data_IF_575652160213
#
_entry.id   IF_575652160213
#
_cell.length_a   1.000
_cell.length_b   1.000
_cell.length_c   1.000
_cell.angle_alpha   90.00
_cell.angle_beta   90.00
_cell.angle_gamma   90.00
#
_symmetry.space_group_name_H-M   'P 1'
#
loop_
_entity.id
_entity.type
_entity.pdbx_description
1 polymer ?
#
# COMPACT_ATOMS: atom_id res chain seq x y z
N UNK A 1 23.81 17.63 10.77
CA UNK A 1 23.53 17.53 9.15
C UNK A 1 21.87 17.67 9.17
N UNK A 2 20.85 18.67 8.71
CA UNK A 2 20.07 18.55 8.82
C UNK A 2 19.48 17.88 7.73
N UNK A 3 18.66 16.74 8.03
CA UNK A 3 17.80 15.75 7.31
C UNK A 3 16.90 16.43 6.11
N UNK A 4 17.43 16.77 4.58
CA UNK A 4 16.76 17.79 4.02
C UNK A 4 15.27 16.57 3.34
N UNK A 5 14.24 17.36 4.08
CA UNK A 5 12.87 16.99 4.28
C UNK A 5 12.85 16.24 2.72
N UNK A 6 12.63 14.35 2.23
CA UNK A 6 12.30 13.95 1.25
C UNK A 6 11.24 14.43 0.29
N UNK A 7 12.04 14.56 -0.98
CA UNK A 7 10.99 14.92 -2.02
C UNK A 7 10.22 13.42 -2.73
N UNK A 8 8.67 14.08 -2.91
CA UNK A 8 8.36 12.60 -3.91
C UNK A 8 7.31 13.09 -4.51
N UNK A 9 8.01 12.97 -5.84
CA UNK A 9 7.13 13.09 -7.91
C UNK A 9 5.64 12.86 -7.59
N UNK A 10 5.05 12.94 -7.38
CA UNK A 10 3.85 12.44 -8.49
C UNK A 10 3.39 12.63 -9.67
N UNK A 11 3.38 11.50 -10.34
CA UNK A 11 3.34 12.30 -11.81
C UNK A 11 1.61 11.53 -12.51
N UNK A 12 0.82 12.48 -12.95
CA UNK A 12 -0.50 12.06 -13.46
C UNK A 12 -0.59 12.47 -14.82
N UNK A 13 -1.39 11.38 -15.45
CA UNK A 13 -1.16 11.18 -17.05
C UNK A 13 -2.16 12.86 -17.19
N UNK A 14 -3.34 13.44 -16.65
CA UNK A 14 -4.03 14.35 -16.97
C UNK A 14 -2.95 15.79 -16.27
N UNK A 15 -3.86 16.56 -15.75
CA UNK A 15 -2.86 18.14 -15.57
C UNK A 15 -2.80 17.87 -13.52
N UNK A 16 -1.63 18.70 -13.12
CA UNK A 16 -1.66 18.93 -11.99
C UNK A 16 -2.20 20.49 -11.59
N UNK A 17 -2.78 20.42 -10.04
CA UNK A 17 -2.78 19.34 -9.26
C UNK A 17 -4.31 18.01 -9.25
N UNK A 18 -3.65 16.91 -8.73
CA UNK A 18 -4.57 15.99 -8.83
C UNK A 18 -5.72 15.93 -7.41
N UNK A 19 -6.27 16.85 -7.10
CA UNK A 19 -7.19 17.13 -5.94
C UNK A 19 -8.08 16.19 -5.39
N UNK A 20 -7.78 15.15 -6.27
CA UNK A 20 -9.43 13.91 -6.18
C UNK A 20 -8.55 12.67 -5.56
N UNK A 21 -7.10 12.54 -5.90
CA UNK A 21 -6.55 11.48 -5.48
C UNK A 21 -4.73 11.80 -4.70
N UNK A 22 -4.26 12.81 -4.79
CA UNK A 22 -3.28 13.34 -3.93
C UNK A 22 -3.52 14.03 -2.64
N UNK A 23 -4.73 14.13 -2.17
CA UNK A 23 -4.95 14.22 -0.70
C UNK A 23 -4.84 12.98 0.37
N UNK A 24 -5.47 12.38 -0.30
CA UNK A 24 -5.38 10.74 0.32
C UNK A 24 -4.36 9.84 0.19
N UNK A 25 -3.75 10.19 -0.70
CA UNK A 25 -2.20 9.65 -0.46
C UNK A 25 -1.66 10.12 0.38
N UNK A 26 -2.00 11.75 0.83
CA UNK A 26 -1.02 12.38 1.49
C UNK A 26 -1.14 12.36 2.57
N UNK A 27 -2.51 11.90 3.19
CA UNK A 27 -2.67 11.73 4.57
C UNK A 27 -1.81 10.07 4.92
N UNK A 28 -2.10 9.29 4.02
CA UNK A 28 -1.09 8.40 3.96
C UNK A 28 0.19 8.25 4.24
N UNK A 29 1.03 8.68 3.01
CA UNK A 29 2.42 9.63 3.33
C UNK A 29 3.00 10.22 4.22
N UNK A 30 2.02 11.14 5.18
CA UNK A 30 1.96 11.64 6.46
C UNK A 30 2.93 12.93 6.61
N UNK A 31 3.26 13.34 7.38
CA UNK A 31 4.10 14.85 7.56
C UNK A 31 5.10 14.42 7.25
N UNK A 32 5.91 15.26 6.85
CA UNK A 32 7.74 15.31 6.66
C UNK A 32 8.33 14.95 5.33
N UNK A 33 7.28 14.53 4.47
CA UNK A 33 7.45 14.20 3.21
C UNK A 33 7.16 15.29 2.23
N UNK A 34 7.74 15.92 1.64
CA UNK A 34 7.12 17.70 0.33
C UNK A 34 7.05 16.45 -0.86
N UNK A 35 5.78 16.39 -1.28
CA UNK A 35 4.73 16.60 -2.28
C UNK A 35 5.11 17.49 -3.68
N UNK A 36 5.50 16.84 -4.98
CA UNK A 36 5.19 18.14 -5.84
C UNK A 36 4.92 16.81 -6.95
N UNK A 37 3.58 17.59 -7.58
CA UNK A 37 2.92 16.99 -8.52
C UNK A 37 3.39 17.43 -10.16
N UNK A 38 3.52 16.65 -10.76
CA UNK A 38 3.37 17.14 -12.62
C UNK A 38 2.47 16.38 -13.09
N UNK A 39 1.70 17.38 -14.04
CA UNK A 39 0.66 16.48 -14.76
C UNK A 39 1.68 16.45 -16.42
N UNK A 40 0.92 15.49 -17.39
CA UNK A 40 1.65 14.88 -18.56
C UNK A 40 0.63 16.33 -19.61
N UNK A 41 -0.17 16.10 -19.05
CA UNK A 41 -1.14 17.29 -19.97
C UNK A 41 -1.09 19.11 -19.37
N UNK A 42 0.16 19.23 -18.43
CA UNK A 42 0.53 20.34 -18.04
C UNK A 42 0.86 21.59 -19.01
N UNK A 43 0.37 22.61 -19.18
CA UNK A 43 0.89 24.08 -20.23
C UNK A 43 0.10 23.15 -21.63
N UNK A 44 -1.12 22.31 -21.79
CA UNK A 44 -1.98 22.37 -22.69
C UNK A 44 -2.82 23.06 -23.19
N UNK A 45 -3.32 23.39 -24.03
CA UNK A 45 -4.71 24.05 -24.11
C UNK A 45 -5.77 22.87 -24.22
N UNK A 46 -7.10 23.17 -24.88
CA UNK A 46 -8.00 22.01 -24.95
C UNK A 46 -7.76 21.32 -26.27
N UNK A 47 -7.84 22.14 -27.28
CA UNK A 47 -7.49 22.00 -28.49
C UNK A 47 -6.39 20.78 -28.90
N UNK A 48 -5.07 21.27 -28.29
CA UNK A 48 -4.22 19.97 -27.91
C UNK A 48 -4.11 18.48 -27.25
N UNK A 49 -5.19 18.98 -26.11
CA UNK A 49 -5.59 17.93 -25.51
C UNK A 49 -6.35 16.76 -26.57
N UNK A 50 -7.53 17.27 -27.39
CA UNK A 50 -8.50 16.60 -27.91
C UNK A 50 -7.75 15.91 -28.90
N UNK A 51 -6.68 16.88 -29.77
CA UNK A 51 -5.66 15.78 -30.61
C UNK A 51 -4.74 14.90 -30.02
N UNK A 52 -5.06 14.43 -28.90
CA UNK A 52 -4.25 13.04 -27.66
C UNK A 52 -5.21 12.45 -27.69
N UNK A 53 -6.29 12.58 -28.67
CA UNK A 53 -7.64 11.57 -27.98
C UNK A 53 -7.31 9.79 -28.76
N UNK A 54 -7.39 9.16 -28.33
CA UNK A 54 -7.14 8.00 -28.95
C UNK A 54 -8.10 7.61 -30.03
N UNK A 55 -6.94 7.05 -31.35
CA UNK A 55 -7.76 5.99 -32.50
C UNK A 55 -8.23 5.08 -32.02
N UNK A 56 -8.30 4.34 -33.23
CA UNK A 56 -8.64 2.70 -33.30
C UNK A 56 -7.29 1.64 -33.55
N UNK A 57 -7.05 0.88 -32.07
CA UNK A 57 -6.38 0.03 -31.83
C UNK A 57 -5.02 0.77 -30.88
N UNK A 58 -5.44 1.93 -30.40
CA UNK A 58 -4.71 2.08 -29.23
C UNK A 58 -5.16 1.99 -27.80
N UNK A 59 -3.87 1.48 -26.97
CA UNK A 59 -4.41 1.72 -25.39
C UNK A 59 -4.98 2.96 -24.90
N UNK A 60 -6.22 2.79 -24.02
CA UNK A 60 -6.99 4.10 -23.67
C UNK A 60 -6.12 4.08 -22.43
N UNK A 61 -6.29 5.79 -21.83
CA UNK A 61 -5.89 5.87 -20.70
C UNK A 61 -7.27 6.66 -20.24
N UNK A 62 -7.77 6.96 -18.92
CA UNK A 62 -8.59 8.11 -18.80
C UNK A 62 -8.06 8.88 -17.87
N UNK A 63 -8.49 10.20 -17.50
CA UNK A 63 -7.43 10.73 -16.88
C UNK A 63 -8.30 12.24 -16.52
N UNK A 64 -8.08 13.02 -15.85
CA UNK A 64 -9.11 14.33 -14.80
C UNK A 64 -7.85 15.24 -15.38
N UNK A 65 -8.96 16.70 -15.67
CA UNK A 65 -8.19 17.61 -15.91
C UNK A 65 -8.57 18.72 -14.86
N UNK A 66 -7.92 20.25 -15.24
CA UNK A 66 -8.43 20.67 -13.87
C UNK A 66 -9.18 21.49 -13.46
N UNK A 67 -10.12 21.21 -14.28
CA UNK A 67 -11.74 21.56 -14.52
C UNK A 67 -12.74 20.40 -13.86
N UNK A 68 -11.66 19.49 -13.84
CA UNK A 68 -12.50 18.06 -13.29
C UNK A 68 -13.10 17.51 -14.46
N UNK A 69 -13.24 17.79 -15.45
CA UNK A 69 -13.53 17.01 -16.67
C UNK A 69 -12.62 15.94 -16.87
N UNK A 70 -13.71 14.55 -17.23
CA UNK A 70 -12.59 13.45 -17.56
C UNK A 70 -12.46 13.81 -18.91
N UNK A 71 -11.10 13.35 -19.60
CA UNK A 71 -10.62 12.48 -21.09
C UNK A 71 -10.19 11.49 -21.23
N UNK A 72 -10.14 11.09 -22.40
CA UNK A 72 -9.53 9.97 -22.96
C UNK A 72 -8.40 10.31 -23.91
N UNK A 73 -7.03 9.78 -23.40
CA UNK A 73 -5.93 9.98 -24.33
C UNK A 73 -5.57 8.61 -24.50
N UNK A 74 -4.74 8.40 -25.85
CA UNK A 74 -4.00 7.50 -26.60
C UNK A 74 -2.54 6.88 -25.49
N UNK A 75 -2.70 5.87 -25.23
CA UNK A 75 -1.37 5.99 -24.16
C UNK A 75 -0.08 6.08 -25.36
N UNK A 76 -0.13 6.47 -26.43
CA UNK A 76 1.58 6.62 -27.24
C UNK A 76 1.25 7.77 -27.26
N UNK A 77 0.72 8.40 -27.15
CA UNK A 77 0.66 10.06 -27.50
C UNK A 77 1.14 10.70 -25.89
N UNK A 78 1.05 10.09 -25.01
CA UNK A 78 1.39 10.43 -23.29
C UNK A 78 2.86 10.10 -22.91
N UNK A 79 3.16 8.53 -23.55
CA UNK A 79 4.20 7.74 -22.81
C UNK A 79 5.47 8.94 -22.92
N UNK A 80 5.95 9.88 -23.92
CA UNK A 80 6.92 10.55 -23.77
C UNK A 80 6.90 11.71 -23.02
N UNK A 81 5.49 12.24 -22.90
CA UNK A 81 5.20 13.52 -21.74
C UNK A 81 5.43 12.97 -20.34
N UNK A 82 5.01 11.66 -19.64
CA UNK A 82 5.33 11.05 -18.47
C UNK A 82 6.54 10.70 -18.80
N UNK A 83 7.97 10.32 -19.24
CA UNK A 83 8.80 10.19 -19.11
C UNK A 83 9.80 11.88 -18.96
N UNK A 84 9.43 12.82 -19.86
CA UNK A 84 9.97 14.02 -19.47
C UNK A 84 9.60 14.68 -18.13
N UNK A 85 8.27 14.27 -17.46
CA UNK A 85 8.30 14.91 -16.21
C UNK A 85 8.50 13.64 -15.14
N UNK A 86 9.07 12.55 -15.37
CA UNK A 86 9.75 11.55 -14.35
C UNK A 86 10.95 12.46 -14.04
N UNK A 87 11.95 12.99 -15.48
CA UNK A 87 13.10 13.34 -15.70
C UNK A 87 12.93 14.83 -15.07
N UNK A 88 12.25 15.82 -15.44
CA UNK A 88 11.45 17.02 -14.77
C UNK A 88 11.78 17.20 -13.30
N UNK A 89 10.74 15.81 -12.55
CA UNK A 89 10.73 15.98 -10.91
C UNK A 89 11.78 15.05 -10.48
N UNK A 90 12.43 14.59 -10.91
CA UNK A 90 14.13 14.33 -10.37
C UNK A 90 14.96 15.21 -10.31
N UNK A 91 15.41 15.93 -11.61
CA UNK A 91 16.13 16.44 -11.93
C UNK A 91 15.56 18.27 -10.97
N UNK A 92 14.37 18.44 -10.61
CA UNK A 92 14.04 19.31 -9.47
C UNK A 92 14.36 18.48 -8.01
N UNK A 93 15.16 17.14 -8.17
CA UNK A 93 15.31 17.33 -6.49
C UNK A 93 14.63 15.99 -5.59
N UNK A 94 13.56 15.59 -6.24
CA UNK A 94 12.62 14.23 -6.53
C UNK A 94 13.49 13.05 -5.67
N UNK A 95 13.01 12.53 -4.70
CA UNK A 95 14.42 11.54 -4.42
C UNK A 95 13.47 10.25 -4.44
N UNK A 96 12.55 10.10 -5.22
CA UNK A 96 11.43 9.31 -5.62
C UNK A 96 10.56 9.58 -6.70
N UNK A 97 10.15 8.93 -7.48
CA UNK A 97 8.79 9.37 -8.08
C UNK A 97 7.54 8.18 -8.00
N UNK A 98 6.27 8.58 -8.28
CA UNK A 98 5.32 7.76 -8.56
C UNK A 98 4.45 8.18 -9.72
N UNK A 99 4.24 6.80 -10.22
CA UNK A 99 3.16 7.22 -11.26
C UNK A 99 1.59 7.56 -10.92
N UNK A 100 0.66 8.19 -11.07
CA UNK A 100 -0.69 8.17 -10.51
C UNK A 100 -1.35 7.59 -12.32
N UNK A 101 -1.14 6.41 -12.65
CA UNK A 101 -1.70 5.71 -13.32
C UNK A 101 -1.54 3.99 -13.31
N UNK A 102 -2.68 3.08 -13.46
CA UNK A 102 -2.60 1.86 -13.70
C UNK A 102 -2.39 0.93 -14.80
N UNK A 103 -1.93 2.28 -15.96
CA UNK A 103 -2.05 1.69 -17.09
C UNK A 103 -0.35 1.22 -16.99
N UNK A 104 0.09 0.33 -17.90
CA UNK A 104 1.44 -0.96 -17.98
C UNK A 104 2.36 0.10 -19.08
N UNK A 105 3.65 1.34 -18.39
CA UNK A 105 4.27 1.79 -19.41
C UNK A 105 5.41 0.81 -19.21
N UNK A 106 6.12 0.72 -20.65
CA UNK A 106 7.39 0.04 -21.17
C UNK A 106 8.13 0.89 -20.95
N UNK A 107 9.36 0.47 -19.67
CA UNK A 107 10.57 1.00 -19.77
C UNK A 107 10.42 2.30 -19.67
N UNK A 108 9.97 3.26 -18.77
CA UNK A 108 10.42 4.27 -18.08
C UNK A 108 11.93 4.46 -17.88
N UNK A 109 12.47 5.02 -18.14
CA UNK A 109 13.94 5.26 -17.45
C UNK A 109 14.16 6.42 -16.36
N UNK A 110 14.75 6.01 -15.12
CA UNK A 110 14.34 6.80 -13.93
C UNK A 110 16.06 6.38 -13.32
N UNK A 111 16.43 7.86 -13.10
CA UNK A 111 17.70 8.08 -12.25
C UNK A 111 17.73 7.71 -10.70
N UNK A 112 16.18 7.68 -10.15
CA UNK A 112 15.78 7.80 -9.19
C UNK A 112 14.90 6.50 -8.59
N UNK A 113 14.32 5.83 -7.68
CA UNK A 113 13.39 5.20 -7.51
C UNK A 113 12.14 5.43 -8.13
N UNK A 114 11.09 4.78 -8.93
CA UNK A 114 10.57 5.21 -9.56
C UNK A 114 9.25 3.93 -9.31
N UNK A 115 8.15 4.48 -8.80
CA UNK A 115 6.78 3.48 -8.38
C UNK A 115 6.21 3.92 -9.83
N UNK A 116 5.93 2.54 -10.31
CA UNK A 116 4.66 1.96 -11.18
C UNK A 116 3.55 1.61 -10.38
N UNK A 117 1.92 1.59 -10.72
CA UNK A 117 1.16 1.22 -10.38
C UNK A 117 0.81 -0.64 -10.43
N UNK A 118 1.27 -0.46 -11.98
CA UNK A 118 1.21 -1.93 -12.45
C UNK A 118 1.49 -3.22 -11.62
N UNK A 119 3.23 -2.72 -12.38
CA UNK A 119 4.11 -3.73 -11.43
C UNK A 119 3.84 -3.89 -9.39
N UNK A 120 3.48 -2.84 -9.06
CA UNK A 120 3.26 -2.69 -7.08
C UNK A 120 1.97 -3.87 -7.34
N UNK A 121 1.10 -3.89 -8.06
CA UNK A 121 -0.19 -4.74 -7.90
C UNK A 121 0.09 -6.25 -8.34
N UNK A 122 0.54 -6.71 -9.37
CA UNK A 122 1.24 -7.86 -9.60
C UNK A 122 2.16 -8.27 -8.70
N UNK A 123 2.94 -7.59 -8.02
CA UNK A 123 4.47 -7.96 -6.85
C UNK A 123 3.16 -8.18 -5.33
N UNK A 124 2.03 -7.69 -5.30
CA UNK A 124 1.31 -8.14 -3.83
C UNK A 124 0.55 -9.22 -4.18
N UNK A 125 -0.05 -9.05 -5.64
CA UNK A 125 -1.29 -10.09 -6.06
C UNK A 125 -0.31 -11.63 -6.27
N UNK A 126 1.02 -12.19 -6.65
CA UNK A 126 1.69 -13.11 -6.68
C UNK A 126 2.17 -13.27 -5.41
N UNK A 127 2.17 -12.71 -4.55
CA UNK A 127 2.34 -13.37 -2.64
C UNK A 127 1.29 -13.55 -2.19
N UNK A 128 0.16 -13.73 -3.06
CA UNK A 128 -1.14 -13.90 -2.02
C UNK A 128 -1.60 -14.91 -2.52
N UNK A 129 -2.37 -16.05 -2.02
CA UNK A 129 -3.48 -16.83 -2.26
C UNK A 129 -5.31 -16.41 -1.78
N UNK A 130 -6.17 -16.59 -2.76
CA UNK A 130 -7.53 -16.65 -2.65
C UNK A 130 -8.39 -17.64 -3.49
N UNK A 131 -9.44 -17.86 -2.93
CA UNK A 131 -10.56 -19.07 -3.48
C UNK A 131 -11.17 -17.84 -4.59
N UNK A 132 -11.40 -18.14 -5.38
CA UNK A 132 -12.57 -17.62 -6.75
C UNK A 132 -11.54 -16.90 -7.79
N UNK A 133 -11.85 -16.43 -8.50
CA UNK A 133 -11.59 -15.79 -9.38
C UNK A 133 -10.68 -14.24 -8.93
N UNK A 134 -9.77 -13.72 -9.70
CA UNK A 134 -9.57 -12.44 -9.97
C UNK A 134 -10.86 -11.18 -10.49
N UNK A 135 -11.37 -10.14 -9.65
CA UNK A 135 -12.34 -9.13 -9.79
C UNK A 135 -11.58 -8.20 -9.92
N UNK A 136 -11.71 -7.59 -11.00
CA UNK A 136 -10.77 -6.54 -11.48
C UNK A 136 -11.61 -5.12 -12.24
N UNK A 137 -12.12 -4.16 -11.26
CA UNK A 137 -13.17 -3.27 -11.50
C UNK A 137 -12.25 -1.84 -12.24
N UNK A 138 -12.19 -1.46 -13.53
CA UNK A 138 -11.59 -1.18 -14.36
C UNK A 138 -12.45 0.34 -14.50
N UNK A 139 -11.99 1.37 -15.61
CA UNK A 139 -12.65 2.49 -15.40
C UNK A 139 -13.41 3.36 -16.39
N UNK A 140 -13.78 1.80 -17.23
CA UNK A 140 -14.79 2.37 -18.17
C UNK A 140 -14.98 0.93 -19.02
N UNK A 141 -16.07 1.09 -19.37
CA UNK A 141 -16.52 -0.01 -20.17
C UNK A 141 -15.79 -0.37 -21.46
N UNK A 142 -15.41 1.27 -22.50
CA UNK A 142 -14.10 0.72 -23.17
C UNK A 142 -12.80 0.28 -22.59
N UNK A 143 -12.22 0.36 -21.07
CA UNK A 143 -11.31 -0.13 -21.14
C UNK A 143 -11.60 -2.01 -20.80
N UNK A 144 -12.42 -2.54 -20.88
CA UNK A 144 -12.83 -3.48 -20.60
C UNK A 144 -12.04 -4.53 -21.20
N UNK A 145 -11.99 -4.80 -22.63
CA UNK A 145 -10.97 -5.63 -23.50
C UNK A 145 -9.45 -5.46 -23.27
N UNK A 146 -9.27 -4.37 -23.29
CA UNK A 146 -7.65 -4.04 -22.95
C UNK A 146 -7.04 -4.18 -21.52
N UNK A 147 -7.44 -4.33 -20.17
CA UNK A 147 -7.91 -5.13 -19.17
C UNK A 147 -7.92 -6.55 -18.79
N UNK A 148 -8.71 -6.82 -19.32
CA UNK A 148 -8.91 -8.26 -19.51
C UNK A 148 -7.72 -9.06 -20.13
N UNK A 149 -7.15 -8.48 -21.69
CA UNK A 149 -6.29 -8.91 -22.10
C UNK A 149 -4.68 -9.22 -21.30
N UNK A 150 -4.60 -7.50 -20.59
CA UNK A 150 -3.59 -7.24 -19.23
C UNK A 150 -3.69 -8.41 -18.29
N UNK A 151 -4.85 -8.49 -17.60
CA UNK A 151 -4.58 -9.30 -16.56
C UNK A 151 -4.21 -10.91 -16.82
N UNK A 152 -4.95 -11.34 -17.95
CA UNK A 152 -4.46 -12.51 -18.27
C UNK A 152 -3.23 -13.19 -19.46
N UNK A 153 -3.08 -12.20 -19.63
CA UNK A 153 -1.04 -11.89 -19.78
C UNK A 153 -0.06 -11.99 -19.13
N UNK A 154 -0.85 -11.16 -17.70
CA UNK A 154 0.22 -11.38 -16.10
C UNK A 154 -0.44 -12.58 -15.11
N UNK A 155 -0.96 -13.98 -16.35
CA UNK A 155 -0.90 -15.12 -15.25
C UNK A 155 -2.53 -15.14 -14.50
N UNK A 156 -3.24 -14.14 -14.55
CA UNK A 156 -4.18 -14.58 -13.50
C UNK A 156 -5.83 -14.92 -14.66
N UNK A 157 -6.81 -15.21 -14.00
CA UNK A 157 -7.72 -15.18 -14.56
C UNK A 157 -9.24 -14.27 -13.63
N UNK A 158 -9.05 -12.73 -14.93
CA UNK A 158 -9.67 -11.96 -14.45
C UNK A 158 -11.60 -12.01 -14.69
N UNK A 159 -12.17 -11.39 -13.73
CA UNK A 159 -13.15 -11.02 -13.94
C UNK A 159 -13.31 -9.58 -14.35
N UNK A 160 -13.31 -8.73 -15.30
CA UNK A 160 -13.82 -7.55 -15.71
C UNK A 160 -14.75 -6.51 -15.67
N UNK A 161 -14.89 -5.76 -14.29
CA UNK A 161 -16.46 -5.05 -14.36
C UNK A 161 -16.19 -3.45 -14.47
N UNK A 162 -16.64 -2.31 -15.51
CA UNK A 162 -16.57 -1.54 -15.51
C UNK A 162 -17.35 -0.42 -14.41
N UNK A 163 -16.57 0.28 -13.98
CA UNK A 163 -17.14 1.53 -12.75
C UNK A 163 -16.64 3.16 -13.22
N UNK A 164 -16.98 3.92 -13.61
CA UNK A 164 -16.41 5.21 -13.81
C UNK A 164 -15.66 5.71 -12.25
N UNK A 165 -14.24 6.06 -11.83
CA UNK A 165 -14.27 6.50 -10.38
C UNK A 165 -14.79 8.18 -10.41
N UNK A 166 -15.59 8.30 -11.56
CA UNK A 166 -15.94 9.88 -11.42
C UNK A 166 -17.64 9.46 -11.07
N UNK A 167 -18.48 8.19 -11.91
CA UNK A 167 -19.37 7.81 -11.04
C UNK A 167 -20.09 6.94 -9.98
N UNK A 168 -18.81 6.74 -8.88
CA UNK A 168 -18.87 6.05 -8.03
C UNK A 168 -19.40 6.56 -6.96
N UNK A 169 -20.15 7.83 -6.91
CA UNK A 169 -21.49 8.66 -6.06
C UNK A 169 -22.60 7.82 -6.16
N UNK A 170 -22.92 7.21 -7.52
CA UNK A 170 -24.02 6.50 -7.60
C UNK A 170 -24.23 5.85 -7.06
N UNK A 171 -24.80 4.98 -6.18
CA UNK A 171 -24.96 3.64 -5.12
C UNK A 171 -25.62 2.60 -5.73
N UNK A 172 -26.25 2.57 -6.86
CA UNK A 172 -26.77 1.80 -7.80
C UNK A 172 -25.52 1.42 -8.66
N UNK A 173 -24.62 2.15 -9.14
CA UNK A 173 -23.34 1.71 -10.09
C UNK A 173 -22.59 1.11 -9.01
N UNK A 174 -22.29 1.98 -7.89
CA UNK A 174 -21.57 0.22 -7.47
C UNK A 174 -22.16 -0.85 -6.86
N UNK A 175 -23.27 -0.85 -6.35
CA UNK A 175 -24.05 -2.02 -6.22
C UNK A 175 -24.01 -2.98 -7.95
N UNK A 176 -24.46 -2.76 -8.37
CA UNK A 176 -24.49 -3.53 -10.37
C UNK A 176 -22.62 -3.97 -9.87
N UNK A 177 -21.71 -2.51 -10.17
CA UNK A 177 -20.59 -3.77 -10.27
C UNK A 177 -20.07 -5.06 -8.42
N UNK A 178 -20.60 -4.63 -7.63
CA UNK A 178 -20.67 -5.65 -6.92
C UNK A 178 -21.41 -6.86 -6.87
N UNK A 179 -22.48 -6.65 -7.09
CA UNK A 179 -23.29 -7.51 -8.56
C UNK A 179 -22.31 -8.63 -9.09
N UNK A 180 -21.97 -8.09 -10.39
CA UNK A 180 -21.55 -8.18 -11.35
C UNK A 180 -20.39 -9.43 -10.66
N UNK A 181 -19.82 -8.75 -10.35
CA UNK A 181 -18.21 -9.17 -9.41
C UNK A 181 -18.56 -10.79 -8.85
N UNK A 182 -19.77 -10.26 -7.55
CA UNK A 182 -19.55 -11.60 -6.97
C UNK A 182 -20.75 -12.73 -7.92
N UNK A 183 -21.61 -12.25 -8.28
CA UNK A 183 -21.78 -14.11 -9.55
C UNK A 183 -20.78 -14.16 -10.14
N UNK A 184 -19.59 -13.74 -10.81
CA UNK A 184 -18.77 -14.17 -11.37
C UNK A 184 -17.76 -14.98 -10.45
N UNK A 185 -17.71 -15.18 -8.71
CA UNK A 185 -17.45 -15.65 -7.92
C UNK A 185 -15.87 -14.72 -7.76
N UNK A 186 -15.89 -13.73 -7.90
CA UNK A 186 -14.32 -13.05 -7.23
C UNK A 186 -14.54 -13.19 -6.21
N UNK A 187 -13.36 -13.96 -5.59
CA UNK A 187 -12.69 -13.97 -3.91
C UNK A 187 -11.63 -12.78 -3.57
N UNK A 188 -11.32 -11.94 -4.41
CA UNK A 188 -10.13 -10.67 -4.44
C UNK A 188 -10.59 -9.91 -5.53
N UNK A 189 -10.92 -8.47 -5.05
CA UNK A 189 -11.54 -7.64 -6.28
C UNK A 189 -9.99 -6.71 -5.92
N UNK A 190 -9.27 -6.24 -7.37
CA UNK A 190 -8.56 -5.14 -7.26
C UNK A 190 -9.25 -3.76 -7.71
N UNK A 191 -9.36 -2.77 -7.75
CA UNK A 191 -9.79 -1.09 -7.97
C UNK A 191 -8.86 -0.95 -9.16
N UNK A 192 -8.72 -0.81 -10.04
CA UNK A 192 -7.46 -0.84 -11.19
C UNK A 192 -7.30 0.66 -12.00
N UNK A 193 -7.65 1.56 -10.77
CA UNK A 193 -7.85 2.57 -11.66
C UNK A 193 -7.00 3.99 -10.27
N UNK A 194 -6.14 4.94 -10.67
CA UNK A 194 -5.76 5.27 -9.83
C UNK A 194 -7.12 6.12 -9.05
N UNK A 195 -7.76 6.54 -9.61
CA UNK A 195 -9.34 7.48 -9.46
C UNK A 195 -9.96 7.31 -8.29
N UNK A 196 -10.55 6.14 -7.76
CA UNK A 196 -11.38 5.63 -7.16
C UNK A 196 -10.72 5.82 -5.56
N UNK A 197 -12.00 6.22 -4.72
CA UNK A 197 -11.88 6.30 -3.59
C UNK A 197 -11.95 5.25 -2.81
N UNK A 198 -11.49 5.72 -1.48
CA UNK A 198 -11.30 4.78 -0.46
C UNK A 198 -13.34 4.33 0.39
N UNK A 199 -13.96 5.20 -0.02
CA UNK A 199 -15.46 4.91 0.57
C UNK A 199 -15.90 3.71 -0.40
N UNK A 200 -15.70 4.10 -1.98
CA UNK A 200 -16.16 3.04 -2.88
C UNK A 200 -15.13 1.53 -2.34
N UNK A 201 -14.28 1.46 -2.01
CA UNK A 201 -13.41 0.53 -1.63
C UNK A 201 -14.03 -0.42 -0.98
N UNK A 202 -14.53 0.62 0.18
CA UNK A 202 -15.07 -0.12 1.48
C UNK A 202 -16.35 -0.30 1.16
N UNK A 203 -17.46 0.22 0.64
CA UNK A 203 -18.59 -0.22 -0.03
C UNK A 203 -18.53 -1.38 -0.93
N UNK A 204 -17.88 -1.68 -1.73
CA UNK A 204 -17.63 -2.88 -2.74
C UNK A 204 -17.04 -4.21 -1.88
N UNK A 205 -16.73 -3.45 -0.77
CA UNK A 205 -15.81 -4.77 -0.06
C UNK A 205 -17.03 -5.19 0.90
N UNK A 206 -18.02 -4.54 1.46
CA UNK A 206 -19.21 -4.84 2.03
C UNK A 206 -20.46 -5.84 1.42
N UNK A 207 -20.28 -5.14 0.17
CA UNK A 207 -21.56 -5.39 -1.16
C UNK A 207 -20.84 -6.85 -1.89
N UNK A 208 -19.65 -7.38 -1.84
CA UNK A 208 -19.13 -8.50 -2.33
C UNK A 208 -18.88 -9.47 -1.46
N UNK A 209 -18.72 -9.11 0.17
CA UNK A 209 -17.91 -10.25 0.80
C UNK A 209 -16.29 -10.38 0.61
N UNK A 210 -15.71 -9.62 -0.71
CA UNK A 210 -13.96 -10.14 -0.80
C UNK A 210 -13.36 -8.78 -0.74
N UNK A 211 -12.45 -9.65 0.00
CA UNK A 211 -11.34 -8.27 0.16
C UNK A 211 -10.92 -7.64 -0.91
N UNK A 212 -10.57 -6.13 -1.46
CA UNK A 212 -10.87 -5.27 -2.14
C UNK A 212 -9.26 -4.33 -1.64
N UNK A 213 -8.68 -4.45 -2.73
CA UNK A 213 -7.05 -3.69 -2.89
C UNK A 213 -7.55 -2.64 -3.60
N UNK A 214 -7.01 -1.32 -3.11
CA UNK A 214 -7.54 -0.09 -4.04
C UNK A 214 -6.18 0.88 -4.61
N UNK A 215 -5.50 0.57 -5.70
CA UNK A 215 -4.45 0.90 -6.49
C UNK A 215 -3.45 1.97 -5.61
N UNK A 216 -4.56 3.29 -5.42
CA UNK A 216 -3.71 4.42 -5.04
C UNK A 216 -3.18 4.20 -3.79
N UNK A 217 -4.31 3.63 -2.78
CA UNK A 217 -3.41 3.73 -1.22
C UNK A 217 -2.27 2.65 -1.28
N UNK A 218 -2.40 1.71 -2.08
CA UNK A 218 -1.03 0.76 -2.01
C UNK A 218 -0.42 1.54 -2.44
N UNK A 219 -0.23 1.95 -3.69
CA UNK A 219 0.89 2.89 -3.83
C UNK A 219 1.38 3.96 -2.80
N UNK A 220 0.69 4.12 -2.06
CA UNK A 220 0.86 5.10 -1.56
C UNK A 220 1.84 4.17 -0.15
N UNK A 221 1.28 3.23 0.48
CA UNK A 221 2.23 2.48 1.73
C UNK A 221 3.57 1.91 0.56
N UNK A 222 3.75 1.71 -0.22
CA UNK A 222 5.17 1.61 -0.62
C UNK A 222 5.61 2.77 -0.74
N UNK A 223 5.47 3.84 -1.24
CA UNK A 223 6.27 5.20 -1.05
C UNK A 223 6.49 5.59 0.44
N UNK A 224 5.71 5.48 1.03
CA UNK A 224 6.01 5.43 2.67
C UNK A 224 6.91 4.78 3.09
N UNK A 225 7.07 3.02 2.74
CA UNK A 225 7.79 2.13 3.15
C UNK A 225 8.86 2.93 2.61
N UNK A 226 9.49 2.99 1.64
CA UNK A 226 10.54 3.80 0.77
C UNK A 226 11.09 4.97 1.50
N UNK A 227 10.51 5.50 1.44
CA UNK A 227 10.71 7.57 1.84
C UNK A 227 10.95 7.48 3.18
N UNK A 228 10.69 6.50 3.89
CA UNK A 228 10.61 6.79 5.69
C UNK A 228 11.74 5.70 5.65
N UNK A 229 12.01 4.98 4.98
CA UNK A 229 13.54 3.87 5.28
C UNK A 229 13.08 3.06 6.08
N UNK A 230 11.92 2.32 6.05
CA UNK A 230 11.48 1.11 7.09
C UNK A 230 11.55 1.40 8.29
N UNK A 231 10.44 2.29 8.88
CA UNK A 231 10.60 2.33 10.08
C UNK A 231 9.30 1.73 11.07
N UNK A 232 9.14 0.84 12.02
CA UNK A 232 8.38 0.47 12.34
C UNK A 232 7.04 0.98 12.90
N UNK A 233 6.28 1.53 12.52
CA UNK A 233 5.19 2.50 12.85
C UNK A 233 4.91 1.73 14.01
N UNK A 234 4.89 2.49 14.98
CA UNK A 234 3.94 2.09 16.46
C UNK A 234 2.55 2.80 16.54
N UNK A 235 1.51 2.44 16.47
CA UNK A 235 0.59 2.90 16.65
C UNK A 235 0.13 3.59 18.08
N UNK A 236 -0.50 5.03 18.87
CA UNK A 236 -0.81 5.08 19.79
C UNK A 236 -1.62 4.01 20.54
N UNK A 237 -0.81 3.16 21.49
CA UNK A 237 -1.74 2.44 22.85
C UNK A 237 -2.88 3.10 22.90
N UNK A 238 -3.34 4.27 23.25
CA UNK A 238 -4.52 4.93 23.58
C UNK A 238 -5.63 4.69 22.23
N UNK A 239 -5.17 4.63 21.12
CA UNK A 239 -5.96 4.61 20.00
C UNK A 239 -5.81 3.83 18.73
N UNK A 240 -5.98 2.58 19.42
CA UNK A 240 -5.35 1.22 18.20
C UNK A 240 -6.10 1.21 17.23
N UNK A 241 -5.00 0.93 15.61
CA UNK A 241 -5.88 0.43 14.73
C UNK A 241 -5.93 -1.05 14.55
N UNK A 242 -6.85 -1.80 14.20
CA UNK A 242 -7.17 -2.79 14.14
C UNK A 242 -6.07 -4.19 13.12
N UNK A 243 -5.38 -3.12 12.41
CA UNK A 243 -3.85 -3.58 11.87
C UNK A 243 -2.82 -3.05 11.98
N UNK A 244 -2.43 -2.34 13.03
CA UNK A 244 -1.07 -1.91 13.16
C UNK A 244 -0.30 -2.57 14.56
N UNK A 245 0.53 -2.83 14.86
CA UNK A 245 1.48 -2.96 16.18
C UNK A 245 1.23 -1.29 16.68
N UNK A 246 1.01 -1.79 18.32
CA UNK A 246 1.25 -0.92 18.88
C UNK A 246 2.14 -0.40 19.91
N UNK A 247 2.35 0.58 20.69
CA UNK A 247 3.63 1.25 21.62
C UNK A 247 3.75 0.31 22.39
N UNK A 248 2.87 -0.54 22.88
CA UNK A 248 2.38 -1.21 24.35
C UNK A 248 2.98 -2.73 23.66
N UNK A 249 2.34 -2.61 22.13
CA UNK A 249 2.44 -4.26 21.82
C UNK A 249 4.55 -4.31 21.62
N UNK A 250 5.22 -3.59 21.19
CA UNK A 250 6.40 -3.17 20.71
C UNK A 250 7.24 -3.39 21.69
N UNK A 251 6.84 -2.54 23.08
CA UNK A 251 7.29 -2.46 24.55
C UNK A 251 7.46 -3.52 25.08
N UNK A 252 6.13 -4.76 25.03
CA UNK A 252 6.48 -6.05 25.39
C UNK A 252 7.37 -7.32 25.09
N UNK A 253 7.19 -6.72 23.71
CA UNK A 253 8.18 -7.62 22.40
C UNK A 253 9.86 -7.59 22.61
N UNK A 254 10.28 -6.01 22.96
CA UNK A 254 11.42 -5.54 23.28
C UNK A 254 11.70 -6.13 24.95
N UNK A 255 10.86 -6.35 25.65
CA UNK A 255 11.10 -6.67 26.79
C UNK A 255 11.50 -8.59 26.85
N UNK A 256 10.89 -9.30 26.12
CA UNK A 256 10.19 -10.96 25.56
C UNK A 256 11.61 -11.22 25.23
N UNK A 257 12.32 -10.67 24.14
CA UNK A 257 13.44 -10.53 23.37
C UNK A 257 14.82 -10.33 24.26
N UNK A 258 14.74 -9.17 25.08
CA UNK A 258 16.12 -8.65 25.97
C UNK A 258 15.90 -10.46 27.31
N UNK A 259 15.14 -10.55 27.60
CA UNK A 259 14.79 -12.00 28.40
C UNK A 259 15.45 -13.02 27.83
N UNK A 260 15.33 -13.47 26.67
CA UNK A 260 15.76 -14.92 26.38
C UNK A 260 16.78 -14.55 25.51
N UNK A 261 17.25 -13.17 24.94
CA UNK A 261 18.93 -13.32 24.80
C UNK A 261 20.34 -13.01 25.79
N UNK A 262 19.51 -13.19 27.50
CA UNK A 262 19.76 -12.75 28.22
C UNK A 262 20.03 -14.48 28.86
N UNK A 263 19.09 -14.93 28.73
CA UNK A 263 19.17 -16.17 29.80
C UNK A 263 19.98 -17.12 28.51
N UNK A 264 20.17 -17.37 27.34
CA UNK A 264 20.74 -17.67 26.17
C UNK A 264 22.42 -17.37 26.44
N UNK A 265 22.68 -15.93 26.46
CA UNK A 265 24.19 -15.57 26.68
C UNK A 265 25.23 -16.26 28.26
N UNK A 266 24.13 -16.40 29.48
CA UNK A 266 24.08 -17.04 30.75
C UNK A 266 24.50 -18.43 30.52
N UNK A 267 23.77 -19.02 29.93
CA UNK A 267 23.22 -20.40 29.45
C UNK A 267 24.92 -20.85 28.75
N UNK A 268 25.12 -19.93 28.06
CA UNK A 268 26.46 -20.18 27.17
C UNK A 268 28.02 -19.90 28.02
N UNK A 269 27.83 -18.95 28.78
CA UNK A 269 28.94 -18.68 29.76
C UNK A 269 28.89 -19.85 30.95
N UNK A 270 28.03 -20.27 31.36
CA UNK A 270 27.70 -21.30 32.34
C UNK A 270 27.73 -22.43 31.61
N UNK A 271 27.92 -23.42 30.73
CA UNK A 271 28.43 -24.10 30.02
C UNK A 271 26.70 -25.04 29.95
N UNK A 272 25.77 -24.37 30.25
CA UNK A 272 24.45 -25.18 30.89
C UNK A 272 23.80 -25.22 29.12
N UNK A 273 23.78 -26.69 28.95
CA UNK A 273 23.02 -27.09 27.86
C UNK A 273 21.91 -26.61 27.04
N UNK A 274 21.32 -25.82 27.02
CA UNK A 274 20.44 -24.77 26.27
C UNK A 274 19.96 -25.21 24.69
N UNK A 275 18.88 -25.58 24.26
CA UNK A 275 18.99 -25.85 23.26
C UNK A 275 17.91 -24.83 22.45
N UNK A 276 16.70 -24.47 23.49
CA UNK A 276 15.91 -23.62 23.16
C UNK A 276 15.20 -22.56 24.17
N UNK A 277 14.59 -21.80 23.68
CA UNK A 277 14.14 -20.93 25.08
C UNK A 277 13.34 -19.99 24.17
N UNK A 278 11.74 -20.18 24.78
CA UNK A 278 10.78 -19.81 24.33
C UNK A 278 10.52 -19.01 25.40
N UNK A 279 9.34 -17.89 25.03
CA UNK A 279 9.40 -16.43 25.96
C UNK A 279 8.03 -16.14 25.51
N UNK A 280 6.99 -16.39 26.34
CA UNK A 280 5.26 -15.52 26.59
C UNK A 280 5.48 -14.35 27.11
N UNK A 281 5.23 -12.97 26.87
CA UNK A 281 4.73 -12.15 27.74
C UNK A 281 3.22 -11.39 27.58
N UNK A 282 2.57 -11.35 28.47
CA UNK A 282 1.26 -10.95 28.43
C UNK A 282 1.42 -9.82 29.31
N UNK A 283 0.58 -8.34 29.20
CA UNK A 283 0.75 -7.24 29.62
C UNK A 283 -1.05 -7.05 30.00
N UNK A 284 -1.26 -6.63 30.77
CA UNK A 284 -2.74 -5.91 31.55
C UNK A 284 -2.98 -4.88 31.85
N UNK A 285 -3.62 -3.73 31.11
CA UNK A 285 -3.60 -2.58 31.21
C UNK A 285 -5.25 -1.76 31.57
N UNK A 286 -5.64 -0.86 32.55
CA UNK A 286 -6.79 -0.56 32.90
C UNK A 286 -7.06 0.66 31.49
N UNK A 287 -8.31 0.26 31.54
CA UNK A 287 -9.27 1.22 30.53
C UNK A 287 -8.76 2.66 30.52
N UNK A 288 -8.75 3.23 31.84
CA UNK A 288 -8.74 4.90 31.93
C UNK A 288 -7.59 5.54 31.83
N UNK A 289 -5.97 4.29 32.21
CA UNK A 289 -4.62 4.60 31.88
C UNK A 289 -3.94 3.74 30.80
N UNK A 290 -4.48 4.27 29.13
CA UNK A 290 -4.08 2.94 28.28
C UNK A 290 -2.61 2.72 28.51
N UNK A 291 -1.73 3.70 28.78
CA UNK A 291 -0.57 4.06 28.62
C UNK A 291 0.48 3.54 29.90
N UNK A 292 -0.11 2.69 30.53
CA UNK A 292 0.18 2.31 31.85
C UNK A 292 0.17 0.65 32.14
N UNK A 293 0.81 -0.48 32.44
CA UNK A 293 0.58 -1.87 32.56
C UNK A 293 0.49 -1.89 33.82
N UNK A 294 -0.60 -2.62 34.72
CA UNK A 294 -0.88 -3.03 35.79
C UNK A 294 -0.21 -4.06 36.20
N UNK A 295 0.04 -4.89 35.19
CA UNK A 295 0.53 -6.43 35.42
C UNK A 295 1.92 -6.55 33.97
N UNK A 296 2.77 -7.00 34.51
CA UNK A 296 3.22 -7.97 33.33
C UNK A 296 4.06 -8.83 33.49
N UNK A 297 3.59 -10.14 33.08
CA UNK A 297 3.80 -11.57 32.99
C UNK A 297 4.90 -12.55 32.14
N UNK A 298 5.74 -12.84 32.20
CA UNK A 298 6.64 -13.63 31.32
C UNK A 298 6.81 -14.80 32.03
N UNK A 299 6.51 -15.61 30.84
CA UNK A 299 6.89 -17.12 30.97
C UNK A 299 7.76 -17.85 30.32
N UNK A 300 9.13 -18.60 30.53
CA UNK A 300 9.92 -19.07 30.01
C UNK A 300 9.41 -20.50 30.00
N UNK A 301 9.75 -21.04 28.42
CA UNK A 301 9.91 -22.66 28.42
C UNK A 301 11.00 -22.89 27.89
N UNK A 302 11.91 -23.35 28.33
CA UNK A 302 13.28 -23.55 27.97
C UNK A 302 13.57 -25.49 28.05
N UNK A 303 14.20 -25.63 26.65
CA UNK A 303 14.18 -27.30 26.73
C UNK A 303 15.61 -27.23 26.80
N UNK A 304 16.03 -28.65 26.75
CA UNK A 304 17.88 -28.95 27.14
C UNK A 304 18.34 -29.05 28.20
N UNK A 305 17.83 -27.88 29.39
CA UNK A 305 18.02 -28.26 30.53
C UNK A 305 16.96 -28.92 32.03
N UNK A 306 17.43 -29.23 32.86
CA UNK A 306 16.79 -29.83 33.97
C UNK A 306 15.95 -28.49 34.87
N UNK A 307 15.05 -28.38 35.24
CA UNK A 307 13.93 -27.71 36.19
C UNK A 307 14.67 -26.65 36.82
N UNK A 308 15.83 -27.10 37.87
CA UNK A 308 16.65 -26.46 38.55
C UNK A 308 17.15 -25.51 37.52
N UNK A 309 18.21 -26.07 36.53
CA UNK A 309 19.00 -25.05 35.58
C UNK A 309 18.05 -23.66 35.22
N UNK A 310 17.09 -24.46 35.08
CA UNK A 310 16.03 -23.68 33.88
C UNK A 310 15.84 -22.12 35.34
N UNK A 311 15.55 -22.61 36.47
CA UNK A 311 15.02 -22.32 37.60
C UNK A 311 16.35 -21.17 37.91
N UNK A 312 17.52 -21.36 37.82
CA UNK A 312 18.76 -20.79 38.26
C UNK A 312 18.46 -19.51 36.62
N UNK A 313 18.26 -19.97 35.50
CA UNK A 313 18.73 -19.59 34.42
C UNK A 313 17.29 -18.09 34.51
N UNK A 314 16.37 -18.19 34.62
CA UNK A 314 15.16 -17.57 35.18
C UNK A 314 15.38 -16.59 35.99
N UNK A 315 15.78 -16.98 37.16
CA UNK A 315 16.63 -16.12 38.46
C UNK A 315 17.27 -14.91 37.71
N UNK A 316 18.13 -15.17 37.04
CA UNK A 316 19.36 -14.36 36.61
C UNK A 316 18.55 -13.21 35.93
N UNK A 317 17.29 -13.11 34.93
CA UNK A 317 16.85 -12.57 34.98
C UNK A 317 15.87 -11.41 35.57
N UNK A 318 15.57 -11.90 36.54
CA UNK A 318 14.62 -11.38 37.43
C UNK A 318 15.66 -10.63 38.58
N UNK A 319 17.05 -11.14 38.54
CA UNK A 319 17.96 -10.11 39.61
C UNK A 319 18.44 -8.85 38.83
N UNK A 320 17.97 -8.20 37.34
CA UNK A 320 18.20 -7.23 36.84
C UNK A 320 16.75 -6.63 36.92
#
# INVERSE_FOLDING_TARGET
MSLRRPVVGLITIGQSPRVDVVPDMAKVIGPGVEIREAGALDGLDRAQIDALAPGAGDEILVTRLCDGSPVFVAKRHVTARVQAKVTELERGGATLTALLCTGAFSRLAASRPLIEPQPVLLGVLRGMSWPGRLGVLTPSLPHVPQTDRRWRTDGFDPVVVPLSPYEEEDPAAVARAAESLREAGAGLVVMDCMGFRRKTRDELQSLTGAPVLLANLLVARVIVSHVRGQRLTLDSSAHPRTDALTNSEAFLASIASCGVTLIELYAADKGVPLKRADVTIEGVRPAAEPNRFASVTMRFELAGVTQAQADELVQTYKNR
#
